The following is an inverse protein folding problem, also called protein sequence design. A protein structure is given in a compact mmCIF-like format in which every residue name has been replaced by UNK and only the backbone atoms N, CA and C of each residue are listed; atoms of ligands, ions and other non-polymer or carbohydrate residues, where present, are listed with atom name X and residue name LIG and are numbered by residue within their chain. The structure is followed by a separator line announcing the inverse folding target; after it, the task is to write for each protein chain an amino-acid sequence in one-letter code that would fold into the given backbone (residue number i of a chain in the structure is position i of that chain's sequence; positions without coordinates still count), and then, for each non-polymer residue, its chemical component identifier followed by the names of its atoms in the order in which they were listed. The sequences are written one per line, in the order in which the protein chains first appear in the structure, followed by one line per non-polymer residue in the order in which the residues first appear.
data_IF_934367775625
#
_entry.id   IF_934367775625
#
_cell.length_a   1.000
_cell.length_b   1.000
_cell.length_c   1.000
_cell.angle_alpha   90.00
_cell.angle_beta   90.00
_cell.angle_gamma   90.00
#
_symmetry.space_group_name_H-M   'P 1'
#
loop_
_entity.id
_entity.type
_entity.pdbx_description
1 polymer ?
#
# COMPACT_ATOMS: atom_id res chain seq x y z
N UNK A 1 -40.28 27.16 -10.50
CA UNK A 1 -39.93 28.54 -10.42
C UNK A 1 -40.90 28.59 -8.82
N UNK A 2 -41.28 27.61 -8.04
CA UNK A 2 -41.33 27.82 -6.64
C UNK A 2 -40.00 27.01 -5.95
N UNK A 3 -39.43 26.37 -6.16
CA UNK A 3 -38.78 25.76 -5.28
C UNK A 3 -37.25 26.32 -5.11
N UNK A 4 -36.72 27.46 -6.30
CA UNK A 4 -35.67 27.98 -6.06
C UNK A 4 -35.72 29.16 -4.81
N UNK A 5 -36.95 29.77 -5.02
CA UNK A 5 -36.97 30.56 -4.21
C UNK A 5 -37.30 30.24 -2.61
N UNK A 6 -37.32 29.24 -2.10
CA UNK A 6 -37.53 28.58 -1.59
C UNK A 6 -35.91 28.05 -0.69
N UNK A 7 -35.04 27.82 -1.44
CA UNK A 7 -34.18 27.35 -1.07
C UNK A 7 -33.08 28.94 -0.44
N UNK A 8 -33.13 30.07 -1.69
CA UNK A 8 -32.41 31.57 -1.34
C UNK A 8 -32.99 31.90 -0.03
N UNK A 9 -34.48 31.94 0.15
CA UNK A 9 -34.67 32.38 1.49
C UNK A 9 -33.91 31.39 2.51
N UNK A 10 -33.86 30.32 2.38
CA UNK A 10 -33.14 29.08 3.54
C UNK A 10 -31.89 29.45 3.76
N UNK A 11 -31.17 29.81 2.66
CA UNK A 11 -29.90 30.26 2.97
C UNK A 11 -29.76 31.41 3.35
N UNK A 12 -30.25 32.77 3.04
CA UNK A 12 -30.41 34.12 3.65
C UNK A 12 -30.70 33.66 5.18
N UNK A 13 -31.46 33.26 5.32
CA UNK A 13 -31.72 33.02 6.69
C UNK A 13 -31.09 31.91 7.86
N UNK A 14 -30.34 31.38 6.97
CA UNK A 14 -29.08 30.63 7.56
C UNK A 14 -27.95 32.01 7.41
N UNK A 15 -27.50 33.15 7.09
CA UNK A 15 -26.29 33.27 6.92
C UNK A 15 -26.85 34.76 7.71
N UNK A 16 -28.03 34.97 8.03
CA UNK A 16 -28.29 35.89 8.72
C UNK A 16 -28.33 35.63 10.52
N UNK A 17 -28.80 34.41 10.75
CA UNK A 17 -28.40 33.52 11.70
C UNK A 17 -27.23 33.34 12.25
N UNK A 18 -26.31 32.85 12.11
CA UNK A 18 -24.96 32.33 11.86
C UNK A 18 -23.66 34.33 11.90
N UNK A 19 -24.22 34.76 11.55
CA UNK A 19 -24.00 36.20 11.34
C UNK A 19 -24.67 36.98 12.49
N UNK A 20 -25.62 36.91 13.09
CA UNK A 20 -26.38 36.97 14.40
C UNK A 20 -25.81 36.46 15.65
N UNK A 21 -25.60 35.11 15.47
CA UNK A 21 -24.39 33.98 16.19
C UNK A 21 -23.71 34.84 16.78
N UNK A 22 -22.68 35.14 15.23
CA UNK A 22 -20.94 35.38 15.30
C UNK A 22 -20.81 36.69 16.47
N UNK A 23 -21.80 37.68 16.48
CA UNK A 23 -21.51 39.13 17.49
C UNK A 23 -22.46 38.40 18.71
N UNK A 24 -22.93 37.52 19.04
CA UNK A 24 -23.49 37.22 20.17
C UNK A 24 -23.14 36.20 20.89
N UNK A 25 -21.82 35.36 20.54
CA UNK A 25 -21.26 34.19 20.79
C UNK A 25 -19.76 33.66 21.82
N UNK A 26 -19.23 35.02 21.67
CA UNK A 26 -17.90 35.52 22.08
C UNK A 26 -17.88 34.89 23.78
N UNK A 27 -19.31 35.30 24.22
CA UNK A 27 -19.31 35.15 25.84
C UNK A 27 -20.25 33.76 26.47
N UNK A 28 -20.36 32.64 25.49
CA UNK A 28 -20.88 31.78 26.50
C UNK A 28 -19.66 30.34 25.88
N UNK A 29 -18.89 30.14 26.77
CA UNK A 29 -17.77 29.11 26.52
C UNK A 29 -18.20 28.01 26.19
N UNK A 30 -19.38 27.42 26.64
CA UNK A 30 -19.96 25.90 25.51
C UNK A 30 -20.30 25.71 24.65
N UNK A 31 -20.74 27.18 23.66
CA UNK A 31 -20.96 27.40 22.36
C UNK A 31 -19.71 27.26 21.45
N UNK A 32 -18.34 28.25 22.03
CA UNK A 32 -17.20 28.34 21.39
C UNK A 32 -16.57 26.79 21.47
N UNK A 33 -17.17 26.02 22.55
CA UNK A 33 -16.25 24.77 22.52
C UNK A 33 -17.01 23.90 21.46
N UNK A 34 -18.46 24.47 21.36
CA UNK A 34 -18.88 22.93 20.25
C UNK A 34 -18.72 23.62 18.61
N UNK A 35 -18.81 24.97 18.33
CA UNK A 35 -18.17 24.94 16.90
C UNK A 35 -17.03 24.98 16.44
N UNK A 36 -15.69 24.92 17.46
CA UNK A 36 -14.54 24.27 16.93
C UNK A 36 -14.49 23.13 17.78
N UNK A 37 -15.36 22.30 17.89
CA UNK A 37 -15.21 20.44 18.25
C UNK A 37 -14.22 19.90 17.45
N UNK A 38 -15.09 20.16 15.57
CA UNK A 38 -14.36 19.50 15.10
C UNK A 38 -12.83 19.75 14.99
N UNK A 39 -12.40 20.97 14.82
CA UNK A 39 -10.94 21.60 14.71
C UNK A 39 -10.71 21.53 15.83
N UNK A 40 -10.79 21.33 17.03
CA UNK A 40 -10.30 21.38 18.36
C UNK A 40 -10.20 20.01 18.42
N UNK A 41 -10.68 19.02 18.28
CA UNK A 41 -10.42 17.38 18.18
C UNK A 41 -9.89 17.10 16.78
N UNK A 42 -9.25 17.67 15.75
CA UNK A 42 -8.68 17.62 14.74
C UNK A 42 -6.79 18.00 15.09
N UNK A 43 -6.96 19.07 16.02
CA UNK A 43 -6.14 19.81 16.83
C UNK A 43 -5.01 18.94 17.78
N UNK A 44 -6.20 18.76 18.65
CA UNK A 44 -5.90 17.76 19.80
C UNK A 44 -5.09 16.23 18.79
N UNK A 45 -5.65 15.36 17.98
CA UNK A 45 -5.55 14.58 17.29
C UNK A 45 -3.68 14.77 16.44
N UNK A 46 -4.24 15.79 15.62
CA UNK A 46 -2.70 16.61 15.34
C UNK A 46 -1.30 16.20 16.39
N UNK A 47 -1.83 17.01 17.48
CA UNK A 47 -0.80 16.96 18.53
C UNK A 47 -0.73 15.56 19.51
N UNK A 48 -1.67 14.60 19.41
CA UNK A 48 -1.23 13.24 20.01
C UNK A 48 -0.93 12.67 18.77
N UNK A 49 -0.96 12.39 17.87
CA UNK A 49 -0.32 11.70 16.58
C UNK A 49 0.74 11.93 16.08
N UNK A 50 1.36 12.94 16.23
CA UNK A 50 2.74 13.49 15.83
C UNK A 50 4.05 13.24 16.24
N UNK A 51 3.23 12.75 17.82
CA UNK A 51 4.87 12.73 18.88
C UNK A 51 4.78 11.70 19.81
N UNK A 52 4.21 10.32 19.72
CA UNK A 52 4.00 9.31 20.14
C UNK A 52 4.48 8.44 19.51
N UNK A 53 5.87 8.12 18.77
CA UNK A 53 6.55 7.23 18.41
C UNK A 53 6.14 5.42 18.81
N UNK A 54 4.93 5.33 19.08
CA UNK A 54 4.62 3.94 19.35
C UNK A 54 5.21 3.51 18.59
N UNK A 55 6.03 1.92 20.21
CA UNK A 55 6.38 0.92 19.65
C UNK A 55 5.84 0.03 18.36
N UNK A 56 6.25 -0.55 17.24
CA UNK A 56 5.94 -1.56 16.76
C UNK A 56 4.84 -2.76 17.49
N UNK A 57 3.85 -3.16 17.45
CA UNK A 57 3.13 -4.24 18.12
C UNK A 57 2.93 -5.16 17.32
N UNK A 58 2.60 -5.95 17.68
CA UNK A 58 1.84 -7.67 17.34
C UNK A 58 0.36 -8.06 17.89
N UNK A 59 -0.30 -7.95 16.62
CA UNK A 59 -1.79 -8.41 16.70
C UNK A 59 -2.54 -9.48 17.49
N UNK A 60 -3.53 -9.65 17.84
CA UNK A 60 -3.86 -10.81 18.23
C UNK A 60 -4.04 -12.03 17.12
N UNK A 61 -3.70 -11.55 16.14
CA UNK A 61 -3.65 -12.32 14.26
C UNK A 61 -2.36 -12.72 14.23
N UNK A 62 -1.24 -12.34 14.76
CA UNK A 62 0.39 -12.40 14.70
C UNK A 62 0.58 -11.48 13.13
N UNK A 63 0.15 -10.38 13.22
CA UNK A 63 0.68 -9.06 12.29
C UNK A 63 1.32 -8.21 13.21
N UNK A 64 2.55 -7.99 12.36
CA UNK A 64 3.05 -6.43 13.16
C UNK A 64 2.66 -5.07 12.63
N UNK A 65 2.29 -4.59 13.56
CA UNK A 65 1.47 -3.08 13.31
C UNK A 65 2.56 -2.29 13.18
N UNK A 66 2.66 -1.77 12.34
CA UNK A 66 4.00 -0.57 12.37
C UNK A 66 2.95 1.01 12.14
N UNK A 67 3.38 2.12 13.08
CA UNK A 67 2.91 3.31 13.53
C UNK A 67 3.56 4.25 12.24
N UNK A 68 2.44 5.14 11.83
CA UNK A 68 3.05 6.12 10.49
C UNK A 68 3.97 6.91 11.29
N UNK A 69 4.95 7.01 10.66
CA UNK A 69 6.56 7.80 11.11
C UNK A 69 7.22 6.99 11.72
N UNK A 70 6.80 5.97 11.83
CA UNK A 70 8.03 4.73 12.69
C UNK A 70 9.10 4.57 11.71
N UNK A 71 10.48 4.60 11.90
CA UNK A 71 12.16 4.70 11.42
C UNK A 71 11.89 3.17 11.57
N UNK A 72 12.63 2.96 10.28
CA UNK A 72 13.20 1.50 9.83
C UNK A 72 14.34 1.69 9.23
N UNK A 73 15.72 1.09 9.86
CA UNK A 73 16.76 2.15 9.51
C UNK A 73 16.42 3.54 8.52
N UNK A 74 16.92 3.60 7.42
CA UNK A 74 16.88 5.24 6.57
C UNK A 74 15.52 5.34 6.47
N UNK A 75 14.48 4.11 6.71
CA UNK A 75 13.18 4.34 5.85
C UNK A 75 11.78 4.76 7.01
N UNK A 76 11.12 5.86 6.58
CA UNK A 76 9.87 5.90 7.03
C UNK A 76 8.44 5.20 6.77
N UNK A 77 7.68 5.22 7.99
CA UNK A 77 6.43 3.97 7.24
C UNK A 77 5.42 5.22 7.38
N UNK A 78 5.04 5.42 5.82
CA UNK A 78 3.93 5.69 5.49
C UNK A 78 2.49 5.48 5.78
N UNK A 79 2.09 3.98 5.27
CA UNK A 79 1.35 3.32 5.44
C UNK A 79 0.86 1.83 5.18
N UNK A 80 -0.05 1.51 5.82
CA UNK A 80 -0.43 0.04 5.84
C UNK A 80 -1.03 0.40 4.20
N UNK A 81 -0.97 -1.01 3.04
CA UNK A 81 -1.02 -0.71 1.97
C UNK A 81 -2.10 -2.01 1.51
N UNK A 82 -1.83 -3.12 2.22
CA UNK A 82 -2.60 -4.08 2.42
C UNK A 82 -2.17 -5.28 3.37
N UNK A 83 -3.37 -5.91 4.07
CA UNK A 83 -3.09 -6.74 4.96
C UNK A 83 -3.83 -8.29 4.11
N UNK A 84 -2.99 -8.82 3.70
CA UNK A 84 -2.94 -10.23 2.87
C UNK A 84 -2.97 -11.47 3.84
N UNK A 85 -3.81 -12.94 3.53
CA UNK A 85 -3.75 -13.81 4.60
C UNK A 85 -2.27 -14.10 5.01
N UNK A 86 -1.14 -13.69 4.46
CA UNK A 86 0.39 -14.31 4.66
C UNK A 86 0.71 -13.14 5.88
N UNK A 87 0.68 -12.32 4.73
CA UNK A 87 1.54 -11.12 5.37
C UNK A 87 0.85 -9.77 5.44
N UNK A 88 1.66 -8.67 5.91
CA UNK A 88 1.55 -7.23 6.07
C UNK A 88 2.31 -6.69 5.07
N UNK A 89 1.52 -5.21 3.87
CA UNK A 89 2.48 -4.91 3.46
C UNK A 89 2.29 -3.47 3.79
N UNK A 90 3.15 -2.54 3.62
CA UNK A 90 3.61 -1.32 3.99
C UNK A 90 4.18 -0.75 3.42
N UNK A 91 3.84 0.63 2.50
CA UNK A 91 4.25 2.24 2.01
C UNK A 91 5.55 2.53 2.81
N UNK A 92 6.85 2.14 2.20
CA UNK A 92 7.72 3.53 3.41
C UNK A 92 8.18 4.48 2.57
N UNK A 93 8.91 5.17 2.55
CA UNK A 93 9.43 6.37 2.07
C UNK A 93 11.04 6.66 2.07
N UNK A 94 11.98 6.76 1.65
CA UNK A 94 13.35 7.52 1.94
C UNK A 94 13.76 8.22 1.07
N UNK A 95 14.07 9.51 1.28
CA UNK A 95 14.33 10.91 0.72
C UNK A 95 12.70 11.03 -0.40
N UNK A 96 13.13 10.63 -1.68
CA UNK A 96 12.08 11.56 -2.82
C UNK A 96 11.75 9.83 -3.50
N UNK A 97 11.81 8.62 -2.89
CA UNK A 97 11.40 7.31 -3.41
C UNK A 97 10.76 6.47 -2.25
N UNK A 98 9.58 5.80 -3.08
CA UNK A 98 8.78 5.05 -2.07
C UNK A 98 9.16 3.43 -2.43
N UNK A 99 9.57 2.95 -1.48
CA UNK A 99 10.00 1.09 -0.98
C UNK A 99 8.61 0.59 -0.22
N UNK A 100 8.71 -1.09 -0.76
CA UNK A 100 6.97 -1.45 -0.49
C UNK A 100 7.75 -2.25 0.36
N UNK A 101 7.73 -2.60 1.75
CA UNK A 101 7.80 -3.71 3.01
C UNK A 101 6.91 -4.46 3.14
N UNK A 102 6.93 -5.86 2.93
CA UNK A 102 6.00 -7.12 2.94
C UNK A 102 6.69 -7.73 4.68
N UNK A 103 6.44 -7.80 5.19
CA UNK A 103 6.29 -8.37 7.06
C UNK A 103 5.89 -9.58 7.17
N UNK A 104 5.58 -10.86 7.20
CA UNK A 104 5.07 -12.08 7.35
C UNK A 104 4.67 -12.01 8.78
N UNK A 105 3.09 -12.52 8.72
CA UNK A 105 2.65 -13.00 10.28
C UNK A 105 3.79 -13.97 10.92
N UNK A 106 3.11 -13.51 12.14
CA UNK A 106 3.93 -14.64 13.33
C UNK A 106 4.56 -15.78 12.64
N UNK A 107 3.44 -16.87 12.31
CA UNK A 107 2.88 -18.56 12.47
C UNK A 107 4.35 -18.74 11.56
N UNK A 108 4.93 -19.67 12.27
CA UNK A 108 5.86 -20.69 11.21
C UNK A 108 5.93 -20.49 9.67
N UNK A 109 4.77 -20.99 9.47
CA UNK A 109 4.48 -21.70 8.24
C UNK A 109 4.61 -20.41 6.84
N UNK A 110 4.30 -19.03 7.46
CA UNK A 110 4.08 -17.92 7.12
C UNK A 110 5.24 -17.11 6.54
N UNK A 111 6.32 -17.47 7.78
CA UNK A 111 7.70 -17.05 8.09
C UNK A 111 8.41 -18.01 7.17
N UNK A 112 8.37 -19.59 6.56
CA UNK A 112 9.03 -20.23 5.88
C UNK A 112 8.53 -19.74 4.53
N UNK A 113 7.13 -19.66 4.00
CA UNK A 113 7.29 -18.78 3.19
C UNK A 113 7.94 -17.49 2.52
N UNK A 114 7.75 -16.52 3.63
CA UNK A 114 8.61 -15.16 3.24
C UNK A 114 9.87 -15.25 2.88
N UNK A 115 10.78 -16.38 3.64
CA UNK A 115 11.94 -17.16 3.36
C UNK A 115 12.20 -17.45 2.17
N UNK A 116 11.31 -18.35 1.44
CA UNK A 116 10.79 -18.88 -0.08
C UNK A 116 11.00 -17.76 -0.36
N UNK A 117 9.96 -16.81 -0.73
CA UNK A 117 10.22 -15.65 -1.17
C UNK A 117 11.30 -14.51 -1.62
N UNK A 118 12.11 -14.44 -0.36
CA UNK A 118 13.00 -14.09 -0.39
C UNK A 118 14.45 -14.20 -1.39
N UNK A 119 14.20 -15.59 -0.87
CA UNK A 119 15.19 -16.72 -1.69
C UNK A 119 15.12 -16.34 -3.20
N UNK A 120 13.64 -16.77 -3.70
CA UNK A 120 13.36 -16.71 -4.94
C UNK A 120 14.06 -15.10 -5.63
N UNK A 121 13.51 -14.10 -5.06
CA UNK A 121 13.50 -12.66 -5.46
C UNK A 121 15.15 -12.37 -5.45
N UNK A 122 16.16 -12.97 -4.59
CA UNK A 122 17.36 -12.59 -5.02
C UNK A 122 18.00 -13.91 -6.15
N UNK A 123 17.41 -15.06 -6.64
CA UNK A 123 17.58 -15.70 -7.37
C UNK A 123 17.33 -14.83 -8.59
N UNK A 124 15.68 -14.65 -8.86
CA UNK A 124 15.50 -13.53 -10.21
C UNK A 124 16.51 -12.70 -10.18
N UNK A 125 16.81 -11.58 -9.54
CA UNK A 125 17.01 -10.47 -9.12
C UNK A 125 18.89 -10.41 -9.71
N UNK A 126 19.54 -11.49 -9.64
CA UNK A 126 20.70 -11.89 -10.29
C UNK A 126 20.87 -12.23 -11.74
N UNK A 127 19.58 -12.35 -12.14
CA UNK A 127 20.01 -12.84 -13.76
C UNK A 127 19.13 -12.33 -14.70
N UNK A 128 17.80 -11.46 -13.89
CA UNK A 128 17.38 -10.28 -14.15
C UNK A 128 16.43 -9.70 -14.01
N UNK A 129 17.20 -8.07 -13.78
CA UNK A 129 16.35 -7.37 -13.02
C UNK A 129 14.90 -6.51 -13.59
N UNK A 130 14.21 -7.04 -14.76
CA UNK A 130 13.02 -6.73 -15.46
C UNK A 130 12.03 -7.79 -14.88
N UNK A 131 12.06 -8.70 -14.31
CA UNK A 131 10.99 -10.14 -13.79
C UNK A 131 10.34 -9.02 -12.49
N UNK A 132 11.47 -8.80 -11.71
CA UNK A 132 11.24 -8.94 -9.85
C UNK A 132 11.44 -7.48 -9.65
N UNK A 133 10.47 -6.66 -8.84
CA UNK A 133 10.91 -5.67 -8.10
C UNK A 133 12.24 -5.90 -7.82
N UNK A 134 13.03 -4.93 -7.27
CA UNK A 134 14.47 -4.76 -6.56
C UNK A 134 14.22 -5.41 -5.46
N UNK A 135 15.04 -6.13 -4.72
CA UNK A 135 15.04 -6.65 -3.55
C UNK A 135 16.28 -5.54 -3.12
N UNK A 136 15.85 -5.04 -2.01
CA UNK A 136 16.74 -3.79 -1.13
C UNK A 136 17.36 -4.20 -0.05
N UNK A 137 16.34 -5.09 1.38
CA UNK A 137 17.17 -5.67 2.31
C UNK A 137 16.20 -6.45 2.62
N UNK A 138 16.55 -7.82 3.39
CA UNK A 138 16.04 -8.43 4.56
C UNK A 138 15.91 -7.59 6.38
N UNK A 139 15.04 -7.76 6.90
CA UNK A 139 14.66 -7.50 7.59
C UNK A 139 13.76 -8.51 9.05
N UNK A 140 13.96 -8.32 10.02
CA UNK A 140 13.22 -8.81 11.22
C UNK A 140 12.71 -7.47 12.40
N UNK A 141 11.54 -7.30 12.42
CA UNK A 141 10.91 -6.60 13.13
C UNK A 141 10.04 -7.45 14.19
N UNK A 142 10.20 -7.29 15.62
CA UNK A 142 9.08 -7.84 16.40
C UNK A 142 9.18 -9.53 15.97
N UNK A 143 9.89 -10.43 15.82
CA UNK A 143 9.92 -11.87 15.75
C UNK A 143 9.43 -12.05 13.69
N UNK A 144 8.69 -11.05 13.34
CA UNK A 144 8.22 -11.00 11.64
C UNK A 144 9.48 -10.86 10.94
N UNK A 145 9.96 -11.62 9.67
CA UNK A 145 10.78 -11.53 9.05
C UNK A 145 10.17 -10.50 7.94
N UNK A 146 10.56 -10.38 7.09
CA UNK A 146 10.00 -9.58 5.72
C UNK A 146 11.42 -9.23 5.15
N UNK A 147 11.29 -8.15 3.96
CA UNK A 147 11.95 -7.40 3.18
C UNK A 147 11.35 -6.22 2.53
N UNK A 148 12.33 -5.30 2.37
CA UNK A 148 12.14 -3.98 1.79
C UNK A 148 12.67 -4.43 0.12
N UNK A 149 11.64 -4.31 -0.55
CA UNK A 149 11.74 -3.68 -2.13
C UNK A 149 11.39 -2.44 -3.26
N UNK A 150 11.51 -2.59 -4.31
CA UNK A 150 11.21 -1.54 -5.04
C UNK A 150 9.78 -1.34 -5.01
N UNK A 151 8.84 -0.19 -4.77
CA UNK A 151 7.71 0.13 -4.75
C UNK A 151 7.09 0.45 -6.62
N UNK A 152 5.99 -0.21 -6.51
CA UNK A 152 4.88 -0.03 -7.95
C UNK A 152 3.46 0.33 -7.05
N UNK A 153 2.79 0.92 -7.34
CA UNK A 153 1.94 1.84 -6.96
C UNK A 153 0.33 1.07 -7.75
N UNK A 154 0.35 0.35 -9.02
CA UNK A 154 -0.79 0.16 -9.76
C UNK A 154 -0.19 -1.26 -9.99
N UNK A 155 -1.48 -2.14 -9.76
CA UNK A 155 -1.29 -3.55 -10.26
C UNK A 155 -2.37 -3.66 -11.72
N UNK A 156 -2.45 -4.80 -12.37
CA UNK A 156 -3.16 -5.30 -13.38
C UNK A 156 -4.44 -5.30 -13.34
N UNK A 157 -5.05 -6.29 -12.21
CA UNK A 157 -6.10 -6.27 -11.73
C UNK A 157 -6.68 -4.66 -11.77
N UNK A 158 -6.23 -3.55 -10.99
CA UNK A 158 -6.63 -2.03 -10.83
C UNK A 158 -6.72 -1.59 -11.92
N UNK A 159 -5.72 -1.52 -12.86
CA UNK A 159 -5.52 -1.19 -14.39
C UNK A 159 -6.87 -1.10 -15.30
N UNK A 160 -7.36 -2.83 -14.99
CA UNK A 160 -8.27 -2.91 -16.13
C UNK A 160 -9.82 -2.62 -15.26
N UNK A 161 -9.56 -2.84 -13.60
CA UNK A 161 -11.10 -1.82 -13.20
C UNK A 161 -11.51 -0.65 -13.28
N UNK A 162 -10.10 0.09 -13.40
CA UNK A 162 -10.42 1.61 -14.48
C UNK A 162 -10.72 1.69 -15.78
N UNK A 163 -10.10 0.57 -15.99
CA UNK A 163 -11.49 0.87 -17.58
C UNK A 163 -12.83 0.24 -18.03
N UNK A 164 -13.10 0.06 -16.32
CA UNK A 164 -14.43 -0.74 -15.68
C UNK A 164 -15.10 -1.88 -16.66
N UNK A 165 -13.73 -2.60 -16.62
CA UNK A 165 -13.72 -3.52 -17.20
C UNK A 165 -14.19 -4.07 -18.93
N UNK A 166 -14.02 -2.78 -19.43
CA UNK A 166 -13.90 -2.52 -20.98
C UNK A 166 -12.76 -3.47 -21.67
N UNK A 167 -11.97 -4.04 -20.77
CA UNK A 167 -10.34 -4.30 -21.61
C UNK A 167 -9.19 -3.60 -21.49
N UNK A 168 -8.34 -3.33 -21.91
CA UNK A 168 -6.99 -3.01 -22.80
C UNK A 168 -6.86 -3.23 -24.03
N UNK A 169 -6.20 -1.75 -24.66
CA UNK A 169 -5.83 -1.47 -25.65
C UNK A 169 -5.03 -2.45 -26.39
N UNK A 170 -5.27 -2.92 -27.66
CA UNK A 170 -4.56 -4.51 -28.22
C UNK A 170 -3.09 -4.28 -28.08
N UNK A 171 -2.77 -3.32 -28.67
CA UNK A 171 -1.16 -2.33 -28.34
C UNK A 171 -0.47 -3.16 -26.86
N UNK A 172 -1.21 -2.37 -26.02
CA UNK A 172 -0.56 -2.34 -24.92
C UNK A 172 -0.72 -4.31 -24.00
N UNK A 173 -2.00 -4.64 -24.80
CA UNK A 173 -2.15 -6.42 -24.24
C UNK A 173 -0.98 -7.13 -25.15
N UNK A 174 -0.35 -6.87 -26.32
CA UNK A 174 0.99 -7.28 -26.71
C UNK A 174 1.96 -7.13 -26.34
N UNK A 175 2.28 -6.11 -25.81
CA UNK A 175 3.37 -5.93 -24.99
C UNK A 175 3.75 -6.79 -23.75
N UNK A 176 2.60 -6.44 -22.85
CA UNK A 176 1.89 -7.48 -21.87
C UNK A 176 2.43 -8.90 -22.29
N UNK A 177 1.45 -9.18 -22.87
CA UNK A 177 2.12 -10.95 -23.01
C UNK A 177 3.40 -11.16 -23.90
N UNK A 178 4.62 -9.92 -24.66
CA UNK A 178 5.64 -10.15 -24.79
C UNK A 178 6.72 -10.57 -23.48
N UNK A 179 5.98 -9.18 -22.53
CA UNK A 179 7.18 -9.16 -20.90
C UNK A 179 6.51 -10.23 -20.44
N UNK A 180 5.16 -10.93 -20.20
CA UNK A 180 5.36 -12.30 -19.47
C UNK A 180 5.81 -13.55 -20.23
N UNK A 181 5.63 -13.70 -21.40
CA UNK A 181 6.29 -14.60 -21.87
C UNK A 181 7.95 -14.77 -21.77
N UNK A 182 8.31 -13.71 -22.09
CA UNK A 182 9.90 -13.18 -21.61
C UNK A 182 10.31 -13.98 -20.10
N UNK A 183 9.38 -13.43 -19.16
CA UNK A 183 9.78 -13.81 -17.83
C UNK A 183 9.51 -15.61 -17.66
N UNK A 184 8.24 -15.90 -18.06
CA UNK A 184 8.19 -17.59 -18.23
C UNK A 184 9.31 -18.02 -18.59
N UNK A 185 10.23 -17.35 -20.19
CA UNK A 185 11.71 -18.14 -20.22
C UNK A 185 12.28 -17.89 -19.14
N UNK A 186 12.71 -17.30 -18.71
CA UNK A 186 14.01 -16.70 -17.60
C UNK A 186 13.53 -18.01 -16.56
N UNK A 187 12.39 -18.02 -16.14
CA UNK A 187 12.01 -18.63 -15.17
C UNK A 187 12.12 -20.00 -15.34
N UNK A 188 11.96 -20.43 -16.50
CA UNK A 188 12.29 -22.25 -16.97
C UNK A 188 13.91 -22.30 -17.04
N UNK A 189 14.77 -20.95 -17.75
CA UNK A 189 16.13 -21.02 -17.51
C UNK A 189 16.85 -20.88 -16.36
N UNK A 190 15.92 -20.80 -14.93
CA UNK A 190 16.44 -20.80 -13.42
C UNK A 190 15.24 -22.10 -13.42
N UNK A 191 14.89 -23.15 -13.97
CA UNK A 191 14.11 -23.99 -13.51
C UNK A 191 13.74 -23.72 -12.18
N UNK A 192 12.44 -22.88 -12.30
CA UNK A 192 11.83 -22.03 -11.32
C UNK A 192 10.50 -21.87 -11.72
N UNK A 193 9.52 -21.85 -10.89
CA UNK A 193 7.84 -21.94 -10.84
C UNK A 193 7.33 -21.06 -10.23
N UNK A 194 6.26 -19.55 -10.60
CA UNK A 194 5.85 -18.83 -9.87
C UNK A 194 4.79 -19.36 -9.14
N UNK A 195 4.18 -20.23 -9.11
CA UNK A 195 2.92 -20.58 -8.97
C UNK A 195 1.82 -19.91 -8.87
N UNK A 196 1.79 -18.73 -9.12
CA UNK A 196 0.50 -17.66 -8.89
C UNK A 196 0.64 -16.01 -10.07
N UNK A 197 0.85 -16.84 -11.14
CA UNK A 197 0.79 -15.66 -11.75
C UNK A 197 -0.96 -15.18 -12.30
N UNK A 198 -0.74 -14.17 -11.68
CA UNK A 198 -2.36 -13.87 -11.76
C UNK A 198 -2.73 -12.25 -11.76
N UNK A 199 -3.29 -11.52 -12.38
CA UNK A 199 -3.38 -9.56 -12.26
C UNK A 199 -3.01 -9.51 -11.05
N UNK A 200 -4.07 -9.41 -10.10
CA UNK A 200 -3.09 -8.91 -8.71
C UNK A 200 -1.95 -8.79 -8.60
N UNK A 201 -0.97 -9.96 -9.45
CA UNK A 201 0.94 -9.92 -9.09
C UNK A 201 1.58 -9.57 -9.93
N UNK A 202 0.95 -8.71 -10.99
CA UNK A 202 1.25 -8.31 -12.06
C UNK A 202 1.37 -6.89 -11.55
N UNK A 203 2.35 -6.08 -11.18
CA UNK A 203 2.68 -4.34 -10.51
C UNK A 203 3.10 -3.92 -11.38
N UNK A 204 2.90 -2.46 -11.72
CA UNK A 204 3.56 -1.59 -12.54
C UNK A 204 3.64 0.17 -12.05
N UNK A 205 4.66 0.69 -12.25
CA UNK A 205 4.33 2.23 -12.07
C UNK A 205 3.49 2.78 -12.69
N UNK A 206 2.31 3.64 -11.86
CA UNK A 206 1.65 4.72 -12.64
C UNK A 206 2.11 5.82 -13.52
N UNK A 207 3.40 6.12 -13.44
CA UNK A 207 5.06 6.96 -14.50
C UNK A 207 4.68 6.08 -15.57
N UNK A 208 4.92 5.07 -15.51
CA UNK A 208 5.65 3.93 -16.96
C UNK A 208 4.68 2.51 -16.89
N UNK A 209 3.38 2.84 -17.59
CA UNK A 209 2.38 1.32 -17.19
C UNK A 209 2.78 0.49 -18.29
N UNK A 210 3.61 0.64 -18.74
CA UNK A 210 4.24 -0.24 -20.12
C UNK A 210 5.49 -1.04 -19.39
N UNK A 211 5.77 -0.85 -18.15
CA UNK A 211 6.73 -1.53 -17.51
C UNK A 211 6.31 -2.37 -16.46
N UNK A 212 6.37 -3.73 -16.99
CA UNK A 212 5.12 -4.73 -15.32
C UNK A 212 6.77 -5.02 -15.05
N UNK A 213 5.97 -5.40 -13.16
CA UNK A 213 7.02 -6.99 -12.97
C UNK A 213 6.05 -8.16 -12.11
N UNK A 214 6.60 -8.93 -11.56
CA UNK A 214 5.72 -10.34 -10.69
C UNK A 214 6.28 -9.96 -9.46
N UNK A 215 5.32 -9.84 -9.00
CA UNK A 215 5.14 -10.07 -6.89
C UNK A 215 4.53 -11.37 -6.93
N UNK A 216 5.55 -11.66 -5.20
CA UNK A 216 4.29 -12.57 -4.47
C UNK A 216 4.72 -13.96 -5.01
N UNK A 217 6.52 -14.24 -4.91
CA UNK A 217 7.29 -15.55 -5.03
C UNK A 217 6.44 -16.31 -3.99
N UNK A 218 5.59 -16.26 -2.87
CA UNK A 218 5.19 -17.13 -1.80
C UNK A 218 5.33 -18.71 -2.23
N UNK A 219 4.42 -19.11 -3.48
CA UNK A 219 4.48 -20.18 -3.84
C UNK A 219 5.10 -20.42 -4.41
N UNK A 220 6.01 -20.17 -5.09
CA UNK A 220 7.02 -20.55 -6.08
C UNK A 220 8.58 -21.55 -5.80
N UNK A 221 8.65 -22.30 -6.31
CA UNK A 221 9.93 -23.43 -6.28
C UNK A 221 10.65 -23.47 -7.09
N UNK A 222 11.80 -24.47 -6.51
CA UNK A 222 13.05 -24.51 -7.42
C UNK A 222 12.34 -25.96 -7.74
N UNK A 223 12.72 -26.60 -9.10
CA UNK A 223 12.59 -27.95 -9.64
C UNK A 223 13.47 -28.61 -9.32
N UNK A 224 14.74 -28.67 -8.36
CA UNK A 224 15.24 -29.27 -7.36
C UNK A 224 15.05 -29.45 -6.19
N UNK A 225 13.67 -28.96 -6.14
CA UNK A 225 12.80 -28.81 -4.47
C UNK A 225 12.22 -30.15 -4.48
N UNK A 226 11.87 -30.68 -5.47
CA UNK A 226 10.95 -32.36 -5.96
C UNK A 226 11.80 -33.51 -5.90
N UNK A 227 12.97 -33.49 -5.48
CA UNK A 227 14.04 -34.70 -5.55
C UNK A 227 14.24 -34.94 -4.26
#
# INVERSE_FOLDING_TARGET
MNDILNEKNMMSNFSALTQKISLFQQKRPVVSLTLNIVHTYQMVNKRTVDDVTQQPIVDENGYVILPINFKIYEYEVVRLIAKGDTSAVYQLKHKDDFFCLKLSRLQEKFQSAIRNEMTMLNLVQKHSKLIAPRFVNALSIQNSQGFISDFYDLNLLQLIQMTQNQGLQLQYTKLLALQLAHYLQIMSKLQMTHGDVVPANIVMSSAQPSEVRLVDFSNGSLQNDFQ
#
